data_IF_323667675885
#
_entry.id   IF_323667675885
#
_cell.length_a   1.000
_cell.length_b   1.000
_cell.length_c   1.000
_cell.angle_alpha   90.00
_cell.angle_beta   90.00
_cell.angle_gamma   90.00
#
_symmetry.space_group_name_H-M   'P 1'
#
loop_
_entity.id
_entity.type
_entity.pdbx_description
1 polymer ?
#
# COMPACT_ATOMS: atom_id res chain seq x y z
N UNK A 1 21.34 49.57 -16.02
CA UNK A 1 20.84 49.09 -14.64
C UNK A 1 19.44 47.91 -15.35
N UNK A 2 18.47 48.23 -15.83
CA UNK A 2 17.19 47.34 -16.11
C UNK A 2 17.77 46.01 -17.13
N UNK A 3 18.89 46.21 -17.86
CA UNK A 3 19.47 44.95 -18.76
C UNK A 3 20.43 43.87 -17.38
N UNK A 4 20.72 44.55 -16.36
CA UNK A 4 21.66 43.42 -14.97
C UNK A 4 21.24 42.62 -14.53
N UNK A 5 19.35 43.53 -14.24
CA UNK A 5 18.70 42.57 -13.09
C UNK A 5 17.64 41.47 -13.74
N UNK A 6 17.66 41.47 -14.98
CA UNK A 6 17.52 40.33 -16.13
C UNK A 6 18.33 38.65 -15.62
N UNK A 7 19.39 38.98 -16.03
CA UNK A 7 20.63 38.86 -15.63
C UNK A 7 20.87 37.28 -14.50
N UNK A 8 20.42 38.33 -13.59
CA UNK A 8 20.48 37.73 -12.21
C UNK A 8 19.35 36.82 -11.97
N UNK A 9 18.35 37.01 -12.64
CA UNK A 9 16.91 36.46 -12.72
C UNK A 9 16.94 34.80 -12.99
N UNK A 10 17.87 35.12 -13.93
CA UNK A 10 17.92 33.31 -15.17
C UNK A 10 18.87 32.94 -14.06
N UNK A 11 19.82 32.71 -12.59
CA UNK A 11 20.71 32.34 -12.16
C UNK A 11 19.54 31.56 -10.99
N UNK A 12 18.38 31.94 -10.96
CA UNK A 12 18.42 31.46 -9.99
C UNK A 12 16.86 30.17 -10.16
N UNK A 13 17.04 29.74 -11.22
CA UNK A 13 15.97 28.54 -11.68
C UNK A 13 17.41 27.74 -11.43
N UNK A 14 17.83 27.56 -10.41
CA UNK A 14 18.45 25.74 -10.06
C UNK A 14 17.26 25.07 -11.13
N UNK A 15 17.48 24.24 -11.31
CA UNK A 15 16.51 23.06 -11.78
C UNK A 15 15.65 22.08 -10.13
N UNK A 16 15.04 22.54 -10.12
CA UNK A 16 13.77 21.93 -9.02
C UNK A 16 14.34 20.28 -9.09
N UNK A 17 15.18 19.70 -8.65
CA UNK A 17 16.12 18.34 -9.02
C UNK A 17 14.73 18.10 -8.40
N UNK A 18 13.93 17.25 -9.76
CA UNK A 18 12.66 16.38 -9.20
C UNK A 18 12.55 15.77 -8.17
N UNK A 19 12.29 15.86 -6.85
CA UNK A 19 11.98 15.23 -5.71
C UNK A 19 11.93 13.60 -5.87
N UNK A 20 13.63 13.18 -5.70
CA UNK A 20 13.59 11.70 -6.13
C UNK A 20 12.49 10.83 -5.31
N UNK A 21 12.02 11.11 -4.24
CA UNK A 21 11.35 10.62 -3.54
C UNK A 21 9.68 10.69 -4.20
N UNK A 22 9.31 12.11 -4.59
CA UNK A 22 7.96 11.95 -5.35
C UNK A 22 7.46 11.63 -6.84
N UNK A 23 9.10 11.53 -7.36
CA UNK A 23 9.32 10.64 -8.75
C UNK A 23 8.99 9.40 -8.50
N UNK A 24 9.86 8.33 -7.28
CA UNK A 24 9.51 7.33 -6.99
C UNK A 24 8.43 6.68 -6.62
N UNK A 25 7.32 7.51 -6.04
CA UNK A 25 6.13 7.42 -5.32
C UNK A 25 4.99 7.33 -6.66
N UNK A 26 5.26 8.23 -7.30
CA UNK A 26 4.65 8.17 -8.79
C UNK A 26 4.97 6.74 -9.67
N UNK A 27 6.23 6.16 -10.04
CA UNK A 27 6.72 5.91 -10.95
C UNK A 27 6.74 4.19 -10.15
N UNK A 28 6.35 4.05 -8.69
CA UNK A 28 6.22 2.65 -8.34
C UNK A 28 4.36 2.78 -8.11
N UNK A 29 4.04 3.00 -8.87
CA UNK A 29 1.92 2.98 -8.58
C UNK A 29 1.80 3.52 -7.75
N UNK A 30 1.78 4.20 -6.64
CA UNK A 30 1.15 4.31 -5.65
C UNK A 30 0.08 5.05 -5.69
N UNK A 31 -0.39 6.28 -6.34
CA UNK A 31 -1.70 7.06 -6.92
C UNK A 31 -2.69 6.23 -7.07
N UNK A 32 -2.11 5.10 -8.43
CA UNK A 32 -3.06 4.29 -9.00
C UNK A 32 -3.61 3.06 -7.94
N UNK A 33 -2.61 2.64 -7.25
CA UNK A 33 -2.78 1.36 -5.97
C UNK A 33 -4.03 1.95 -4.72
N UNK A 34 -3.38 3.30 -4.66
CA UNK A 34 -4.36 4.26 -3.59
C UNK A 34 -6.11 4.31 -4.27
N UNK A 35 -6.27 4.46 -5.79
CA UNK A 35 -7.69 5.03 -6.64
C UNK A 35 -7.99 3.22 -5.94
N UNK A 36 -7.08 2.39 -6.37
CA UNK A 36 -7.78 0.95 -6.75
C UNK A 36 -8.21 0.57 -5.13
N UNK A 37 -7.51 1.06 -3.87
CA UNK A 37 -7.99 0.39 -2.69
C UNK A 37 -9.22 1.49 -1.98
N UNK A 38 -9.52 2.99 -2.74
CA UNK A 38 -10.75 3.68 -2.59
C UNK A 38 -11.75 2.83 -3.81
N UNK A 39 -11.58 2.36 -4.75
CA UNK A 39 -12.56 1.69 -5.47
C UNK A 39 -13.22 0.17 -4.50
N UNK A 40 -12.34 -0.31 -4.26
CA UNK A 40 -12.48 -1.56 -3.43
C UNK A 40 -13.23 -1.16 -1.59
N UNK A 41 -12.28 -0.59 -1.91
CA UNK A 41 -13.66 0.46 -0.14
C UNK A 41 -14.68 0.95 -0.48
N UNK A 42 -14.70 1.76 -1.44
CA UNK A 42 -16.58 1.91 -2.12
C UNK A 42 -17.29 0.97 -2.62
N UNK A 43 -16.69 -0.29 -2.69
CA UNK A 43 -17.25 -1.69 -3.22
C UNK A 43 -18.23 -1.98 -1.93
N UNK A 44 -16.96 -2.10 -0.91
CA UNK A 44 -17.08 -3.10 0.14
C UNK A 44 -18.04 -2.27 1.40
N UNK A 45 -18.40 -0.98 1.14
CA UNK A 45 -19.39 -0.21 1.92
C UNK A 45 -20.77 -0.34 1.34
N UNK A 46 -20.53 -0.03 -0.69
CA UNK A 46 -21.89 -0.33 -0.92
C UNK A 46 -22.63 -2.28 -0.43
N UNK A 47 -21.74 -3.14 0.04
CA UNK A 47 -22.34 -4.16 -0.24
C UNK A 47 -22.71 -4.44 1.79
N UNK A 48 -21.99 -2.96 2.76
CA UNK A 48 -22.85 -2.80 4.29
C UNK A 48 -23.86 -2.38 4.36
N UNK A 49 -24.57 -1.41 3.12
CA UNK A 49 -25.62 -0.90 3.04
C UNK A 49 -27.19 -1.03 3.44
N UNK A 50 -27.23 -2.99 3.11
CA UNK A 50 -28.06 -3.69 3.34
C UNK A 50 -28.60 -4.07 4.67
N UNK A 51 -26.99 -4.55 5.06
CA UNK A 51 -26.95 -5.40 6.81
C UNK A 51 -27.21 -4.69 7.56
N UNK A 52 -26.24 -3.02 7.72
CA UNK A 52 -26.84 -2.38 9.04
C UNK A 52 -27.43 -1.63 8.82
N UNK A 53 -28.05 -1.13 10.07
CA UNK A 53 -28.85 0.43 10.52
C UNK A 53 -28.16 1.96 10.11
N UNK A 54 -29.17 2.71 9.17
CA UNK A 54 -28.80 3.47 8.57
C UNK A 54 -28.04 4.40 9.64
N UNK A 55 -28.12 4.88 10.58
CA UNK A 55 -27.38 5.33 11.48
C UNK A 55 -25.71 4.80 12.06
N UNK A 56 -25.59 3.38 11.82
CA UNK A 56 -24.33 2.94 11.76
C UNK A 56 -23.67 2.76 10.20
N UNK A 57 -24.46 2.48 9.46
CA UNK A 57 -23.79 2.49 8.13
C UNK A 57 -23.47 4.09 7.72
N UNK A 58 -24.01 4.95 8.19
CA UNK A 58 -23.67 6.56 7.75
C UNK A 58 -22.20 6.50 8.49
N UNK A 59 -22.19 6.47 10.29
CA UNK A 59 -20.80 6.46 10.84
C UNK A 59 -19.77 5.94 10.18
N UNK A 60 -19.82 4.87 9.46
CA UNK A 60 -19.12 3.91 8.97
C UNK A 60 -17.99 4.67 8.14
N UNK A 61 -19.18 4.87 7.20
CA UNK A 61 -18.78 5.80 5.94
C UNK A 61 -18.37 6.89 5.83
N UNK A 62 -18.36 7.88 7.28
CA UNK A 62 -18.10 9.05 7.44
C UNK A 62 -16.62 8.69 8.01
N UNK A 63 -16.36 7.89 8.95
CA UNK A 63 -15.30 7.75 8.89
C UNK A 63 -14.47 7.05 8.42
N UNK A 64 -14.51 6.21 7.50
CA UNK A 64 -14.05 5.69 6.64
C UNK A 64 -13.14 6.39 5.47
N UNK A 65 -14.56 7.57 5.10
CA UNK A 65 -13.77 8.28 3.96
C UNK A 65 -13.08 9.47 4.64
N UNK A 66 -13.12 9.90 5.66
CA UNK A 66 -12.69 11.04 6.37
C UNK A 66 -10.61 10.29 6.56
N UNK A 67 -11.05 9.18 6.95
CA UNK A 67 -9.56 8.12 7.39
C UNK A 67 -8.72 8.11 5.90
N UNK A 68 -9.71 7.26 4.79
CA UNK A 68 -8.95 6.92 3.68
C UNK A 68 -9.80 8.60 2.88
N UNK A 69 -9.22 9.50 3.33
CA UNK A 69 -9.68 10.67 1.77
C UNK A 69 -7.88 10.68 1.17
N UNK A 70 -8.15 10.72 -0.67
CA UNK A 70 -7.11 9.91 -1.19
C UNK A 70 -6.13 11.05 -0.79
N UNK A 71 -5.93 12.49 -1.05
CA UNK A 71 -4.89 13.47 -0.31
C UNK A 71 -4.46 12.56 0.86
N UNK A 72 -5.25 12.66 1.91
CA UNK A 72 -4.56 12.64 3.56
C UNK A 72 -3.99 11.27 3.53
N UNK A 73 -4.28 10.42 2.77
CA UNK A 73 -3.63 9.04 2.70
C UNK A 73 -2.06 9.14 2.18
N UNK A 74 -1.92 9.94 0.78
CA UNK A 74 -1.13 10.61 -0.43
C UNK A 74 -0.04 10.97 0.63
N UNK A 75 -0.41 12.09 1.65
CA UNK A 75 0.28 13.11 2.05
C UNK A 75 1.14 11.86 3.60
N UNK A 76 0.82 11.34 4.02
CA UNK A 76 1.45 10.61 5.63
C UNK A 76 1.81 9.60 4.54
N UNK A 77 1.32 8.93 3.15
CA UNK A 77 2.46 7.98 2.64
C UNK A 77 3.45 8.69 2.20
N UNK A 78 3.97 9.37 1.29
CA UNK A 78 4.72 10.24 1.15
C UNK A 78 5.78 10.71 1.99
N UNK A 79 5.26 11.56 3.13
CA UNK A 79 5.71 11.52 4.22
C UNK A 79 6.79 10.48 4.66
N UNK A 80 5.59 9.62 5.05
CA UNK A 80 6.44 8.49 5.65
C UNK A 80 7.57 7.57 4.57
N UNK A 81 7.37 7.68 3.80
CA UNK A 81 8.23 7.05 2.75
C UNK A 81 9.80 7.99 2.59
N UNK A 82 9.47 9.36 2.06
CA UNK A 82 10.76 10.38 2.44
C UNK A 82 11.73 10.14 3.73
N UNK A 83 11.32 9.99 5.12
CA UNK A 83 11.08 9.58 6.10
C UNK A 83 12.14 8.90 6.49
N UNK A 84 11.59 7.53 5.90
CA UNK A 84 12.52 6.41 5.90
C UNK A 84 13.34 5.55 4.54
N UNK A 85 13.49 6.37 3.85
CA UNK A 85 14.16 6.02 2.56
C UNK A 85 14.89 7.06 2.57
N UNK A 86 16.44 6.72 3.22
CA UNK A 86 17.19 8.27 2.74
C UNK A 86 17.87 8.04 1.24
N UNK A 87 18.05 7.03 0.67
CA UNK A 87 18.45 7.18 -0.82
C UNK A 87 17.60 6.71 -1.81
N UNK A 88 16.21 7.21 -2.43
CA UNK A 88 15.14 7.06 -3.34
C UNK A 88 16.18 6.43 -5.01
N UNK A 89 17.24 6.75 -5.00
CA UNK A 89 17.63 6.12 -6.68
C UNK A 89 17.87 5.10 -7.05
N UNK A 90 17.93 3.84 -6.19
CA UNK A 90 18.19 2.66 -6.54
C UNK A 90 16.79 2.02 -6.65
N UNK A 91 16.14 2.17 -5.93
CA UNK A 91 14.38 2.10 -6.28
C UNK A 91 13.98 2.89 -7.32
N UNK A 92 14.18 4.40 -7.61
CA UNK A 92 14.01 5.18 -8.70
C UNK A 92 14.15 4.35 -9.87
N UNK A 93 15.89 4.15 -10.24
CA UNK A 93 16.32 3.86 -11.25
C UNK A 93 15.27 2.08 -11.66
N UNK A 94 15.17 1.25 -10.36
CA UNK A 94 14.54 -0.05 -11.01
C UNK A 94 13.23 0.11 -11.16
N UNK A 95 12.62 1.28 -10.69
CA UNK A 95 10.62 1.65 -11.13
C UNK A 95 10.89 2.18 -12.45
N UNK A 96 11.87 2.80 -12.69
CA UNK A 96 11.84 3.34 -14.57
C UNK A 96 12.33 2.54 -15.28
N UNK A 97 12.84 0.81 -14.58
CA UNK A 97 13.63 0.37 -15.89
C UNK A 97 12.40 -0.56 -17.03
N UNK A 98 12.80 -1.41 -17.89
CA UNK A 98 11.41 -1.85 -18.64
C UNK A 98 10.89 -3.14 -17.67
N UNK A 99 11.91 -3.34 -16.97
CA UNK A 99 11.45 -4.79 -15.80
C UNK A 99 10.03 -3.96 -14.42
N UNK A 100 10.53 -2.91 -14.09
CA UNK A 100 10.30 -2.43 -13.24
C UNK A 100 8.85 -1.32 -13.39
N UNK A 101 8.45 -1.47 -14.56
CA UNK A 101 7.38 -0.73 -15.21
C UNK A 101 6.43 -2.24 -15.07
N UNK A 102 7.04 -3.75 -16.05
CA UNK A 102 6.11 -4.25 -15.85
C UNK A 102 5.61 -5.09 -14.68
N UNK A 103 6.28 -5.29 -13.69
CA UNK A 103 6.12 -5.56 -11.96
C UNK A 103 4.69 -4.27 -11.49
N UNK A 104 4.93 -3.03 -12.05
CA UNK A 104 3.77 -2.50 -11.33
C UNK A 104 2.75 -2.37 -12.31
N UNK A 105 2.50 -2.75 -13.48
CA UNK A 105 1.93 -2.85 -14.14
C UNK A 105 0.68 -4.29 -14.17
N UNK A 106 1.81 -4.94 -13.31
CA UNK A 106 1.47 -6.22 -13.15
C UNK A 106 0.80 -6.50 -11.69
N UNK A 107 1.17 -5.40 -10.91
CA UNK A 107 0.17 -5.14 -9.42
C UNK A 107 -0.82 -4.26 -9.60
N UNK A 108 -0.46 -3.31 -10.53
CA UNK A 108 -2.02 -2.39 -10.72
C UNK A 108 -2.99 -3.52 -11.41
N UNK A 109 -2.63 -4.07 -12.34
CA UNK A 109 -3.75 -5.35 -12.71
C UNK A 109 -4.88 -6.32 -11.85
N UNK A 110 -3.38 -6.53 -10.98
CA UNK A 110 -4.38 -7.62 -9.68
C UNK A 110 -5.20 -6.70 -8.76
N UNK A 111 -4.94 -5.60 -8.64
CA UNK A 111 -5.82 -4.34 -7.64
C UNK A 111 -6.66 -4.04 -8.79
N UNK A 112 -7.02 -4.22 -9.74
CA UNK A 112 -7.55 -3.50 -10.33
C UNK A 112 -9.10 -4.22 -10.27
N UNK A 113 -10.39 -3.01 -10.24
CA UNK A 113 -11.61 -3.45 -9.38
C UNK A 113 -12.16 -4.90 -10.49
N UNK A 114 -12.08 -4.67 -11.96
CA UNK A 114 -12.67 -6.37 -12.42
C UNK A 114 -11.69 -7.37 -12.17
N UNK A 115 -10.32 -6.97 -11.71
CA UNK A 115 -9.58 -8.43 -11.35
C UNK A 115 -10.07 -8.74 -9.80
N UNK A 116 -10.54 -7.90 -8.82
CA UNK A 116 -11.21 -8.39 -7.48
C UNK A 116 -12.17 -8.60 -7.90
N UNK A 117 -12.89 -8.05 -8.28
CA UNK A 117 -14.58 -8.42 -8.64
C UNK A 117 -14.25 -10.00 -9.13
N UNK A 118 -13.74 -10.48 -10.23
CA UNK A 118 -13.36 -11.54 -10.71
C UNK A 118 -13.13 -12.98 -10.37
N UNK A 119 -12.19 -12.65 -9.01
CA UNK A 119 -10.97 -13.11 -7.45
C UNK A 119 -12.11 -13.07 -6.86
N UNK A 120 -12.96 -12.67 -6.49
CA UNK A 120 -13.69 -12.14 -5.33
C UNK A 120 -13.95 -13.76 -4.63
N UNK A 121 -14.08 -15.18 -5.34
CA UNK A 121 -14.08 -16.39 -4.44
C UNK A 121 -12.44 -17.24 -4.20
N UNK A 122 -11.49 -16.03 -4.31
CA UNK A 122 -10.32 -16.65 -4.36
C UNK A 122 -9.72 -16.64 -5.73
N UNK A 123 -8.06 -16.46 -5.77
CA UNK A 123 -7.29 -16.99 -6.91
C UNK A 123 -7.30 -18.32 -7.43
N UNK A 124 -7.13 -18.51 -8.81
CA UNK A 124 -7.14 -19.75 -9.28
C UNK A 124 -5.58 -20.44 -8.54
N UNK A 125 -5.68 -21.67 -8.54
CA UNK A 125 -4.33 -22.27 -8.57
C UNK A 125 -3.35 -22.20 -9.68
N UNK A 126 -2.32 -21.81 -9.45
CA UNK A 126 -1.26 -21.28 -10.95
C UNK A 126 -0.19 -22.69 -10.72
N UNK A 127 -0.08 -23.36 -11.95
CA UNK A 127 0.76 -24.39 -12.41
C UNK A 127 2.21 -23.58 -12.16
N UNK A 128 3.06 -24.13 -12.09
CA UNK A 128 3.95 -23.22 -12.33
C UNK A 128 5.40 -24.30 -12.25
N UNK A 129 6.27 -24.48 -12.78
CA UNK A 129 7.87 -25.87 -12.90
C UNK A 129 8.67 -25.13 -11.02
N UNK A 130 8.95 -26.12 -11.03
CA UNK A 130 9.75 -26.08 -9.33
C UNK A 130 10.76 -24.74 -9.34
N UNK A 131 11.56 -24.32 -10.54
CA UNK A 131 12.08 -23.03 -10.31
C UNK A 131 11.63 -21.79 -10.66
N UNK A 132 10.49 -21.93 -11.06
CA UNK A 132 9.34 -20.59 -10.56
C UNK A 132 9.34 -20.80 -9.41
N UNK A 133 8.60 -21.79 -8.69
CA UNK A 133 8.32 -21.71 -7.29
C UNK A 133 9.42 -21.50 -6.38
N UNK A 134 10.64 -21.68 -6.60
CA UNK A 134 11.73 -21.43 -5.85
C UNK A 134 12.03 -19.52 -6.24
N UNK A 135 12.03 -18.93 -7.23
CA UNK A 135 12.03 -17.71 -7.42
C UNK A 135 10.63 -17.16 -7.03
N UNK A 136 9.92 -17.58 -6.83
CA UNK A 136 8.53 -16.93 -5.83
C UNK A 136 8.36 -17.24 -4.94
N UNK A 137 9.16 -18.32 -4.28
CA UNK A 137 9.60 -18.70 -2.53
C UNK A 137 10.51 -17.21 -2.05
N UNK A 138 11.45 -16.93 -2.46
CA UNK A 138 12.87 -15.53 -2.19
C UNK A 138 11.59 -14.40 -2.35
N UNK A 139 11.14 -13.92 -3.26
CA UNK A 139 10.20 -13.05 -3.70
C UNK A 139 9.00 -12.42 -2.74
N UNK A 140 8.48 -14.47 -1.77
CA UNK A 140 7.85 -13.98 -0.99
C UNK A 140 8.20 -13.55 0.23
N UNK A 141 9.82 -14.00 0.33
CA UNK A 141 10.71 -13.54 1.93
C UNK A 141 11.45 -12.14 1.76
N UNK A 142 11.17 -11.67 0.64
CA UNK A 142 11.87 -10.17 0.74
C UNK A 142 10.82 -9.34 0.28
N UNK A 143 9.93 -9.34 -0.13
CA UNK A 143 8.41 -8.65 -0.10
C UNK A 143 7.65 -8.46 1.44
N UNK A 144 7.54 -7.44 1.69
CA UNK A 144 6.42 -7.21 2.92
C UNK A 144 4.95 -7.41 2.86
N UNK A 145 4.28 -8.43 1.78
CA UNK A 145 2.98 -8.60 0.99
C UNK A 145 2.55 -8.84 2.15
N UNK A 146 3.18 -10.05 3.30
CA UNK A 146 2.19 -10.87 3.65
C UNK A 146 1.95 -9.41 5.16
N UNK A 147 3.06 -8.81 5.57
CA UNK A 147 2.82 -7.96 6.26
C UNK A 147 2.02 -6.36 5.63
N UNK A 148 2.00 -5.83 4.60
CA UNK A 148 1.46 -5.11 3.80
C UNK A 148 -0.46 -5.46 3.65
N UNK A 149 -0.92 -6.65 3.43
CA UNK A 149 -1.89 -7.24 3.66
C UNK A 149 -2.89 -7.25 5.11
N UNK A 150 -2.00 -7.46 5.68
CA UNK A 150 -2.15 -7.69 7.57
C UNK A 150 -2.93 -5.84 7.97
N UNK A 151 -1.59 -5.09 7.35
CA UNK A 151 -1.88 -3.39 7.76
C UNK A 151 -2.86 -2.91 7.59
N UNK A 152 -3.44 -3.42 5.73
CA UNK A 152 -4.79 -3.07 5.22
C UNK A 152 -5.73 -3.31 5.85
N UNK A 153 -5.46 -4.97 5.93
CA UNK A 153 -6.79 -5.46 6.78
C UNK A 153 -7.43 -4.89 8.41
N UNK A 154 -5.99 -4.64 9.06
CA UNK A 154 -6.41 -3.90 9.84
C UNK A 154 -6.86 -2.54 10.08
N UNK A 155 -6.43 -1.60 9.01
CA UNK A 155 -6.66 -0.18 9.03
C UNK A 155 -8.19 -0.73 8.67
N UNK A 156 -9.20 -1.21 7.56
CA UNK A 156 -10.50 -1.48 7.73
C UNK A 156 -11.17 -1.71 9.18
N UNK A 157 -10.93 -2.68 9.82
CA UNK A 157 -11.13 -3.13 10.81
C UNK A 157 -11.17 -2.16 12.03
N UNK A 158 -10.15 -1.28 12.09
CA UNK A 158 -9.93 -0.24 12.89
C UNK A 158 -11.12 1.38 12.65
N UNK A 159 -11.39 1.28 11.55
CA UNK A 159 -12.66 2.47 11.12
C UNK A 159 -13.99 1.47 11.51
N UNK A 160 -14.10 0.44 11.55
CA UNK A 160 -15.61 0.02 12.13
C UNK A 160 -15.67 0.14 13.30
N UNK A 161 -14.28 -0.01 14.20
CA UNK A 161 -14.44 -0.01 15.64
C UNK A 161 -14.45 1.16 15.93
N UNK A 162 -13.67 2.23 15.32
CA UNK A 162 -14.19 3.33 15.68
C UNK A 162 -15.37 4.31 15.79
N UNK A 163 -16.02 3.49 14.43
CA UNK A 163 -17.22 4.09 14.39
C UNK A 163 -18.67 3.60 15.26
N UNK A 164 -18.28 2.22 15.87
CA UNK A 164 -19.06 1.94 17.14
C UNK A 164 -19.01 2.66 18.04
N UNK A 165 -16.98 2.77 18.72
CA UNK A 165 -16.93 3.72 19.76
C UNK A 165 -17.74 4.80 19.64
N UNK A 166 -17.57 5.32 18.91
CA UNK A 166 -18.29 6.76 18.52
C UNK A 166 -20.14 6.86 18.76
N UNK A 167 -20.31 5.78 18.92
CA UNK A 167 -21.95 5.93 18.77
C UNK A 167 -22.17 5.14 20.38
N UNK A 168 -21.22 4.69 21.17
CA UNK A 168 -21.40 3.71 22.02
C UNK A 168 -19.92 4.46 23.17
N UNK A 169 -20.61 5.57 24.40
CA UNK A 169 -19.11 5.83 24.19
C UNK A 169 -18.66 5.07 25.69
N UNK A 170 -17.44 4.59 25.73
CA UNK A 170 -16.93 3.63 26.97
C UNK A 170 -17.51 2.34 26.72
N UNK A 171 -17.59 1.48 25.43
CA UNK A 171 -17.66 0.21 25.08
C UNK A 171 -16.47 -0.46 25.18
N UNK A 172 -15.11 0.79 24.62
CA UNK A 172 -14.01 -0.28 24.55
C UNK A 172 -12.86 0.85 25.31
N UNK A 173 -12.16 0.45 26.56
CA UNK A 173 -11.29 0.60 26.92
C UNK A 173 -10.03 0.80 26.40
N UNK A 174 -8.91 2.07 26.20
CA UNK A 174 -8.40 2.59 24.91
C UNK A 174 -6.71 1.67 25.53
N UNK A 175 -6.93 0.71 26.78
CA UNK A 175 -5.65 -0.14 27.15
C UNK A 175 -5.64 -1.35 26.92
N UNK A 176 -6.53 -2.36 26.51
CA UNK A 176 -6.37 -3.95 26.14
C UNK A 176 -6.90 -4.05 24.94
N UNK A 177 -6.87 -2.64 23.76
CA UNK A 177 -6.87 -3.15 22.49
C UNK A 177 -5.83 -3.35 21.74
N UNK A 178 -4.84 -2.67 22.46
CA UNK A 178 -2.85 -3.09 21.81
C UNK A 178 -2.62 -4.14 21.37
N UNK A 179 -2.79 -5.20 22.52
CA UNK A 179 -2.30 -6.25 22.93
C UNK A 179 -3.29 -7.71 21.49
N UNK A 180 -4.50 -7.00 21.79
CA UNK A 180 -5.13 -7.80 20.66
C UNK A 180 -5.04 -7.58 19.30
N UNK A 181 -5.07 -6.26 18.64
CA UNK A 181 -4.44 -5.67 17.62
C UNK A 181 -2.90 -6.95 17.27
N UNK A 182 -2.07 -6.80 17.95
CA UNK A 182 -1.09 -7.38 18.02
C UNK A 182 -0.94 -9.11 17.22
N UNK A 183 -1.76 -9.94 18.28
CA UNK A 183 -2.67 -10.64 17.80
C UNK A 183 -3.30 -11.05 16.56
N UNK A 184 -4.56 -10.01 16.35
CA UNK A 184 -5.08 -10.15 15.28
C UNK A 184 -3.85 -10.24 14.17
N UNK A 185 -2.81 -9.01 14.36
CA UNK A 185 -1.48 -8.88 13.08
C UNK A 185 -1.37 -9.86 12.36
N UNK A 186 -0.83 -11.18 13.75
CA UNK A 186 -0.10 -12.02 13.38
C UNK A 186 -1.05 -12.93 12.68
N UNK A 187 -2.05 -13.23 13.33
CA UNK A 187 -3.29 -14.35 12.59
C UNK A 187 -3.14 -13.78 11.19
N UNK A 188 -4.24 -12.87 11.01
CA UNK A 188 -3.89 -12.37 9.65
C UNK A 188 -2.42 -12.90 8.67
N UNK A 189 -1.21 -12.04 8.94
CA UNK A 189 -0.22 -12.41 8.51
C UNK A 189 0.35 -14.42 8.47
N UNK A 190 -0.38 -14.93 9.18
CA UNK A 190 -0.14 -16.69 8.94
C UNK A 190 -1.28 -16.72 7.85
N UNK A 191 -2.37 -16.12 7.68
CA UNK A 191 -3.53 -16.41 6.83
C UNK A 191 -3.51 -16.23 5.31
N UNK A 192 -2.57 -14.62 5.43
CA UNK A 192 -2.14 -14.23 4.18
C UNK A 192 -0.86 -14.99 3.35
N UNK A 193 0.02 -15.28 4.44
CA UNK A 193 1.09 -16.07 4.26
C UNK A 193 0.84 -17.69 3.85
N UNK A 194 -0.47 -18.22 4.11
CA UNK A 194 -0.65 -19.52 3.11
C UNK A 194 -0.50 -19.78 2.15
N UNK A 195 -1.04 -18.66 1.29
CA UNK A 195 -1.52 -18.89 0.09
C UNK A 195 -0.58 -17.49 -0.58
N UNK A 196 0.77 -16.66 -0.26
CA UNK A 196 1.36 -16.17 -1.07
C UNK A 196 1.79 -16.13 -2.17
N UNK A 197 2.48 -17.79 -2.48
CA UNK A 197 3.37 -17.79 -3.39
C UNK A 197 1.73 -18.18 -4.12
N UNK A 198 1.24 -18.60 -4.07
CA UNK A 198 -0.32 -18.58 -5.40
C UNK A 198 -0.32 -17.07 -5.72
N UNK A 199 -0.68 -16.45 -4.82
CA UNK A 199 -1.03 -15.21 -4.89
C UNK A 199 -0.18 -13.99 -5.70
N UNK A 200 1.92 -14.08 -5.47
CA UNK A 200 2.57 -13.93 -6.36
C UNK A 200 2.58 -14.42 -7.63
N UNK A 201 2.39 -15.76 -7.93
CA UNK A 201 2.67 -16.39 -8.93
C UNK A 201 1.42 -15.91 -9.84
N UNK A 202 0.30 -15.51 -9.26
CA UNK A 202 -0.76 -15.55 -10.17
C UNK A 202 -0.65 -13.37 -10.77
N UNK A 203 -0.57 -12.61 -9.42
CA UNK A 203 0.57 -11.01 -9.87
C UNK A 203 1.17 -11.30 -11.01
N UNK A 204 2.47 -12.08 -11.07
CA UNK A 204 3.44 -11.83 -12.10
C UNK A 204 3.46 -13.04 -13.19
N UNK A 205 2.30 -13.41 -12.59
CA UNK A 205 2.31 -14.93 -14.10
C UNK A 205 2.60 -14.31 -15.90
N UNK A 206 2.99 -12.82 -16.19
CA UNK A 206 3.33 -12.36 -17.41
C UNK A 206 4.64 -11.94 -17.44
N UNK A 207 5.28 -12.60 -16.33
CA UNK A 207 7.03 -12.19 -16.11
C UNK A 207 7.94 -13.42 -16.93
N UNK A 208 8.75 -13.60 -17.47
CA UNK A 208 9.32 -14.65 -17.36
C UNK A 208 10.22 -14.94 -16.18
N UNK A 209 10.72 -16.37 -16.11
CA UNK A 209 11.50 -16.80 -14.94
C UNK A 209 12.44 -15.92 -14.62
N UNK A 210 13.30 -15.80 -15.76
CA UNK A 210 14.54 -14.68 -15.60
C UNK A 210 14.25 -12.99 -15.40
N UNK A 211 13.35 -12.17 -15.56
CA UNK A 211 12.60 -11.63 -15.20
C UNK A 211 12.08 -10.94 -13.39
N UNK A 212 11.55 -12.38 -13.36
CA UNK A 212 11.10 -12.87 -11.80
C UNK A 212 12.59 -12.62 -10.94
N UNK A 213 13.75 -13.64 -11.40
CA UNK A 213 14.63 -13.74 -11.01
C UNK A 213 15.96 -12.40 -11.01
N UNK A 214 15.62 -11.54 -11.83
CA UNK A 214 15.88 -10.24 -11.95
C UNK A 214 15.76 -9.31 -10.35
N UNK A 215 13.94 -9.28 -10.35
CA UNK A 215 13.30 -8.70 -10.10
C UNK A 215 13.65 -9.15 -8.52
N UNK A 216 13.34 -10.59 -7.78
CA UNK A 216 14.27 -11.21 -6.45
C UNK A 216 15.14 -10.73 -6.26
N UNK A 217 16.21 -10.92 -7.41
CA UNK A 217 17.70 -10.22 -6.82
C UNK A 217 17.58 -9.00 -6.25
N UNK A 218 16.47 -8.01 -6.87
CA UNK A 218 16.53 -6.50 -6.24
C UNK A 218 16.07 -6.13 -5.08
N UNK A 219 14.75 -7.02 -4.86
CA UNK A 219 13.96 -7.50 -3.97
C UNK A 219 15.01 -7.37 -2.20
N UNK A 220 16.15 -8.34 -2.91
CA UNK A 220 17.26 -9.25 -2.09
C UNK A 220 17.96 -8.34 -1.15
N UNK A 221 18.50 -7.31 -2.41
CA UNK A 221 19.69 -6.20 -2.28
C UNK A 221 19.30 -5.27 -1.35
N UNK A 222 20.37 -4.73 -0.56
CA UNK A 222 20.55 -4.24 0.58
C UNK A 222 19.34 -2.79 -0.26
N UNK A 223 19.41 -1.97 -0.86
CA UNK A 223 18.77 -0.68 -1.26
C UNK A 223 16.96 -1.39 -1.32
N UNK A 224 16.94 -2.41 -2.30
CA UNK A 224 15.77 -2.68 -2.13
C UNK A 224 14.71 -2.88 -1.51
N UNK A 225 15.68 -3.68 -0.36
CA UNK A 225 14.99 -3.79 1.21
C UNK A 225 14.78 -2.54 2.19
N UNK A 226 15.73 -1.78 1.75
CA UNK A 226 15.29 -0.47 2.18
C UNK A 226 14.43 0.48 1.72
N UNK A 227 13.90 0.17 0.42
CA UNK A 227 12.66 0.44 -0.44
C UNK A 227 11.91 -0.20 0.39
N UNK A 228 11.42 -1.29 0.34
CA UNK A 228 10.39 -1.93 0.85
C UNK A 228 10.12 -2.02 2.17
N UNK A 229 11.07 -2.06 2.93
CA UNK A 229 10.86 -1.28 4.41
C UNK A 229 10.03 -0.09 4.75
N UNK A 230 10.93 0.84 3.80
CA UNK A 230 9.93 2.06 3.82
C UNK A 230 8.56 2.59 2.82
N UNK A 231 8.49 1.03 2.01
CA UNK A 231 7.01 1.11 1.55
C UNK A 231 5.92 0.07 2.54
N UNK A 232 6.97 -0.43 3.63
CA UNK A 232 5.92 -1.36 4.52
C UNK A 232 5.18 0.07 5.37
N UNK A 233 6.13 1.07 5.87
CA UNK A 233 6.18 2.42 7.05
C UNK A 233 4.98 3.42 5.98
N UNK A 234 5.27 3.30 4.84
CA UNK A 234 4.42 4.76 3.67
C UNK A 234 3.15 3.85 3.89
N UNK A 235 2.76 2.80 4.02
CA UNK A 235 1.02 2.08 3.75
C UNK A 235 0.93 1.65 5.66
N UNK A 236 1.43 1.52 6.22
CA UNK A 236 1.28 2.06 7.92
C UNK A 236 0.46 3.20 7.91
N UNK A 237 1.42 4.33 7.32
CA UNK A 237 0.93 5.92 7.83
C UNK A 237 -0.05 6.08 6.88
N UNK A 238 -0.33 5.97 5.17
CA UNK A 238 -1.30 6.12 4.49
C UNK A 238 -2.55 5.75 5.09
N UNK A 239 -2.68 4.57 5.97
CA UNK A 239 -3.72 3.89 6.05
C UNK A 239 -4.27 3.83 7.45
N UNK A 240 -3.36 5.19 7.68
CA UNK A 240 -3.48 5.83 9.43
C UNK A 240 -3.24 4.43 10.62
N UNK A 241 -2.89 3.52 10.46
CA UNK A 241 -3.39 1.86 11.38
C UNK A 241 -2.49 1.82 12.50
N UNK A 242 -3.20 1.63 13.06
CA UNK A 242 -3.92 2.02 14.95
C UNK A 242 -3.74 3.27 15.42
N UNK A 243 -4.30 4.01 14.23
CA UNK A 243 -4.59 5.87 15.07
C UNK A 243 -6.19 5.77 14.82
N UNK A 244 -6.71 6.03 16.05
CA UNK A 244 -8.06 6.49 15.63
C UNK A 244 -8.51 7.98 14.85
N UNK A 245 -9.30 7.66 13.91
CA UNK A 245 -10.28 8.67 12.92
C UNK A 245 -10.57 10.02 13.73
N UNK A 246 -10.67 10.40 15.25
CA UNK A 246 -10.54 11.47 16.04
C UNK A 246 -9.34 12.31 15.83
N UNK A 247 -8.54 11.46 15.71
CA UNK A 247 -6.65 11.91 15.70
C UNK A 247 -6.40 12.29 14.71
N UNK A 248 -7.30 12.06 13.28
CA UNK A 248 -6.58 12.65 12.29
C UNK A 248 -7.32 13.66 11.60
N UNK A 249 -7.86 14.74 12.88
CA UNK A 249 -8.40 16.02 12.50
C UNK A 249 -7.89 17.08 12.93
N UNK A 250 -6.52 16.77 13.95
CA UNK A 250 -6.02 17.73 14.23
C UNK A 250 -4.91 18.06 13.57
#
# INVERSE_FOLDING_TARGET
MRRLLFSLLMFCVLPAWADGHDQLYKVAGWPDQRAHFNDALSAAQQRYQSSLPPAVFQALVNNSNQRFAPQAVDQRAEAQLRKNLADPKPALSFFQSPLGKKIVAAELLATRRDQLAKNAKGLPKMPASDSRLLIIGHLAQALPAREAGAEVSLAIAGVAADSLSSMIPGLLGGGQAQGMLNGQRQRLMDQIGADLNNTLLYVYRDLSDEELEEFATFAESTEGKAYYQAALSAIRAGLAVGQSTSNLSQ
#
